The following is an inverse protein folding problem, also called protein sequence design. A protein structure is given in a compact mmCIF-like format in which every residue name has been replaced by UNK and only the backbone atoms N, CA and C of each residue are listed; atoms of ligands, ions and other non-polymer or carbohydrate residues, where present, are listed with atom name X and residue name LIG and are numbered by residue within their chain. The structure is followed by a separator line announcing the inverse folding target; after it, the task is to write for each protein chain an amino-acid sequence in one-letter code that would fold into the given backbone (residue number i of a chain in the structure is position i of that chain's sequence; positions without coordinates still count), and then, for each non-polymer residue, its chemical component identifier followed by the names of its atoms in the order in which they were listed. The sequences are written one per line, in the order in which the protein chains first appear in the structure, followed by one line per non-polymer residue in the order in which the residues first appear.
data_IF_392019551810
#
_entry.id   IF_392019551810
#
_cell.length_a   1.000
_cell.length_b   1.000
_cell.length_c   1.000
_cell.angle_alpha   90.00
_cell.angle_beta   90.00
_cell.angle_gamma   90.00
#
_symmetry.space_group_name_H-M   'P 1'
#
loop_
_entity.id
_entity.type
_entity.pdbx_description
1 polymer ?
#
# COMPACT_ATOMS: atom_id res chain seq x y z
N UNK A 1 13.95 2.38 -3.82
CA UNK A 1 12.65 3.31 -4.46
C UNK A 1 12.86 2.58 -5.68
N UNK A 2 12.59 2.39 -6.64
CA UNK A 2 12.58 2.51 -8.04
C UNK A 2 11.26 2.92 -8.97
N UNK A 3 11.44 3.72 -10.20
CA UNK A 3 10.11 3.99 -10.99
C UNK A 3 8.82 3.13 -10.48
N UNK A 4 7.55 3.53 -11.31
CA UNK A 4 6.39 2.50 -11.18
C UNK A 4 6.55 1.81 -12.34
N UNK A 5 7.02 2.18 -13.66
CA UNK A 5 7.57 1.25 -14.68
C UNK A 5 8.83 -0.07 -14.82
N UNK A 6 9.51 0.27 -13.88
CA UNK A 6 10.79 -0.83 -13.76
C UNK A 6 10.13 -2.02 -13.50
N UNK A 7 11.05 -3.19 -13.90
CA UNK A 7 10.25 -4.23 -14.40
C UNK A 7 10.20 -5.10 -13.34
N UNK A 8 10.64 -5.23 -12.28
CA UNK A 8 10.50 -5.75 -11.38
C UNK A 8 9.31 -5.75 -9.84
N UNK A 9 8.94 -4.05 -10.12
CA UNK A 9 7.94 -3.69 -9.58
C UNK A 9 6.30 -3.57 -10.69
N UNK A 10 7.24 -3.87 -11.97
CA UNK A 10 5.50 -4.60 -13.13
C UNK A 10 5.19 -6.11 -12.57
N UNK A 11 6.16 -6.58 -12.63
CA UNK A 11 5.94 -8.30 -12.27
C UNK A 11 6.02 -8.47 -11.06
N UNK A 12 5.71 -7.79 -9.80
CA UNK A 12 5.03 -7.62 -8.66
C UNK A 12 4.03 -7.13 -8.47
N UNK A 13 3.58 -6.37 -9.55
CA UNK A 13 2.03 -5.51 -9.31
C UNK A 13 1.18 -6.90 -10.45
N UNK A 14 2.10 -7.77 -11.48
CA UNK A 14 1.30 -8.39 -11.94
C UNK A 14 0.55 -9.51 -11.09
N UNK A 15 1.95 -9.84 -10.58
CA UNK A 15 1.67 -11.05 -9.15
C UNK A 15 0.30 -10.32 -8.12
N UNK A 16 0.35 -9.28 -7.83
CA UNK A 16 -0.50 -8.89 -6.59
C UNK A 16 -1.80 -8.67 -7.52
N UNK A 17 -2.12 -8.30 -8.82
CA UNK A 17 -3.24 -8.20 -9.81
C UNK A 17 -4.17 -9.64 -9.91
N UNK A 18 -3.15 -10.74 -9.96
CA UNK A 18 -3.77 -12.30 -9.78
C UNK A 18 -4.17 -12.56 -8.42
N UNK A 19 -3.57 -12.38 -7.64
CA UNK A 19 -4.00 -12.76 -6.74
C UNK A 19 -5.23 -12.20 -6.14
N UNK A 20 -5.62 -10.70 -7.06
CA UNK A 20 -7.28 -9.98 -6.41
C UNK A 20 -8.25 -10.71 -6.98
N UNK A 21 -7.59 -11.35 -8.22
CA UNK A 21 -8.65 -12.04 -9.55
C UNK A 21 -8.98 -13.62 -8.92
N UNK A 22 -7.81 -14.07 -8.25
CA UNK A 22 -8.52 -15.26 -7.24
C UNK A 22 -9.17 -15.26 -6.23
N UNK A 23 -8.81 -13.38 -5.31
CA UNK A 23 -9.74 -13.96 -4.44
C UNK A 23 -11.15 -13.02 -4.57
N UNK A 24 -11.07 -12.00 -5.41
CA UNK A 24 -12.37 -11.35 -5.73
C UNK A 24 -13.15 -11.39 -7.21
N UNK A 25 -12.39 -12.31 -8.04
CA UNK A 25 -12.48 -12.55 -9.36
C UNK A 25 -12.49 -11.51 -10.55
N UNK A 26 -11.90 -10.29 -9.59
CA UNK A 26 -11.66 -9.09 -10.99
C UNK A 26 -10.22 -8.63 -9.94
N UNK A 27 -9.28 -8.23 -11.36
CA UNK A 27 -8.16 -7.41 -10.75
C UNK A 27 -8.58 -6.24 -9.98
N UNK A 28 -7.63 -5.18 -9.43
CA UNK A 28 -7.93 -3.97 -9.10
C UNK A 28 -8.24 -2.98 -9.91
N UNK A 29 -9.15 -2.18 -10.27
CA UNK A 29 -9.56 -1.65 -11.28
C UNK A 29 -9.51 0.16 -11.31
N UNK A 30 -8.90 0.37 -9.96
CA UNK A 30 -8.54 2.15 -9.00
C UNK A 30 -8.16 2.33 -10.55
N UNK A 31 -8.21 3.63 -11.16
CA UNK A 31 -7.25 4.34 -12.58
C UNK A 31 -5.79 5.00 -11.11
N UNK A 32 -4.81 4.56 -11.80
CA UNK A 32 -3.45 5.06 -11.49
C UNK A 32 -3.15 5.50 -12.45
N UNK A 33 -3.01 7.27 -12.27
CA UNK A 33 -2.01 8.05 -13.11
C UNK A 33 -0.01 7.50 -12.61
N UNK A 34 1.13 7.28 -13.83
CA UNK A 34 2.14 6.84 -13.58
C UNK A 34 2.69 7.45 -12.66
N UNK A 35 2.75 9.07 -12.61
CA UNK A 35 3.09 9.93 -11.87
C UNK A 35 2.50 9.88 -10.16
N UNK A 36 1.67 9.37 -10.26
CA UNK A 36 1.23 9.20 -8.79
C UNK A 36 2.13 8.90 -7.38
N UNK A 37 2.75 7.92 -8.06
CA UNK A 37 4.50 7.17 -7.20
C UNK A 37 5.81 8.05 -7.49
N UNK A 38 5.57 9.75 -7.99
CA UNK A 38 7.08 10.07 -8.01
C UNK A 38 7.31 10.86 -7.15
N UNK A 39 8.10 10.96 -6.64
CA UNK A 39 8.84 11.73 -5.66
C UNK A 39 8.67 13.41 -6.66
N UNK A 40 8.20 14.16 -5.52
CA UNK A 40 7.75 13.83 -3.91
C UNK A 40 6.52 13.66 -3.75
N UNK A 41 5.62 13.67 -4.83
CA UNK A 41 4.16 13.01 -4.10
C UNK A 41 3.82 11.69 -3.71
N UNK A 42 4.83 10.83 -4.40
CA UNK A 42 4.62 9.73 -4.48
C UNK A 42 6.07 8.70 -4.19
N UNK A 43 6.19 7.45 -3.84
CA UNK A 43 7.03 6.66 -4.25
C UNK A 43 6.40 5.20 -4.23
N UNK A 44 7.70 4.21 -4.86
CA UNK A 44 7.37 3.06 -5.60
C UNK A 44 8.53 2.13 -4.32
N UNK A 45 8.05 1.06 -3.89
CA UNK A 45 9.40 0.28 -3.59
C UNK A 45 9.06 -1.17 -3.40
N UNK A 46 10.23 -1.13 -3.94
CA UNK A 46 10.62 -3.07 -4.44
C UNK A 46 11.41 -3.47 -3.46
N UNK A 47 11.43 -4.77 -2.42
CA UNK A 47 12.07 -5.23 -1.40
C UNK A 47 13.31 -6.61 -2.22
N UNK A 48 14.07 -7.04 -1.89
CA UNK A 48 14.08 -7.86 -2.54
C UNK A 48 14.98 -9.07 -1.63
N UNK A 49 14.41 -10.43 -1.85
CA UNK A 49 15.48 -11.23 -1.43
C UNK A 49 16.81 -12.25 -1.91
N UNK A 50 17.68 -12.35 -1.52
CA UNK A 50 18.92 -13.13 -2.59
C UNK A 50 19.19 -12.58 -3.83
N UNK A 51 18.36 -11.75 -3.98
CA UNK A 51 18.64 -10.44 -5.65
C UNK A 51 17.48 -10.85 -6.63
N UNK A 52 16.14 -11.46 -5.85
CA UNK A 52 15.34 -11.73 -6.34
C UNK A 52 14.01 -10.44 -6.12
N UNK A 53 13.31 -9.64 -6.86
CA UNK A 53 12.34 -9.22 -5.96
C UNK A 53 10.55 -10.53 -5.23
N UNK A 54 10.71 -9.84 -4.07
CA UNK A 54 9.81 -10.43 -3.83
C UNK A 54 8.76 -9.69 -2.91
N UNK A 55 8.91 -8.40 -2.51
CA UNK A 55 7.88 -7.29 -2.06
C UNK A 55 7.80 -6.04 -2.47
N UNK A 56 6.59 -5.46 -2.33
CA UNK A 56 6.25 -4.20 -3.31
C UNK A 56 5.39 -3.28 -2.23
N UNK A 57 5.65 -2.37 -2.54
CA UNK A 57 4.48 -1.49 -1.85
C UNK A 57 5.04 0.20 -1.83
N UNK A 58 3.77 0.80 -2.04
CA UNK A 58 3.79 2.49 -2.57
C UNK A 58 2.91 3.38 -1.69
N UNK A 59 3.78 4.60 -1.58
CA UNK A 59 2.36 5.25 -1.25
C UNK A 59 2.17 6.45 -2.32
N UNK A 60 1.63 6.88 -2.40
CA UNK A 60 0.69 8.55 -3.05
C UNK A 60 -0.16 9.52 -2.30
N UNK A 61 -0.12 10.83 -2.34
CA UNK A 61 -1.45 11.92 -1.70
C UNK A 61 -2.45 11.91 -2.55
N UNK A 62 -3.44 11.19 -1.88
CA UNK A 62 -4.80 11.17 -2.55
C UNK A 62 -5.03 12.63 -2.67
N UNK A 63 -6.08 12.20 -4.05
CA UNK A 63 -6.72 13.86 -4.44
C UNK A 63 -7.98 13.29 -4.24
N UNK A 64 -8.45 12.93 -2.76
CA UNK A 64 -9.94 12.94 -2.46
C UNK A 64 -10.68 13.64 -1.85
N UNK A 65 -11.81 13.65 -2.09
CA UNK A 65 -12.34 14.97 -1.11
C UNK A 65 -13.18 14.11 0.67
N UNK A 66 -12.99 12.83 0.66
CA UNK A 66 -13.13 11.99 1.36
C UNK A 66 -12.33 12.03 3.08
N UNK A 67 -10.69 12.83 2.14
CA UNK A 67 -9.61 12.48 2.62
C UNK A 67 -9.45 13.87 3.40
N UNK A 68 -8.69 13.84 4.59
CA UNK A 68 -8.37 14.73 5.52
C UNK A 68 -6.68 15.11 4.67
N UNK A 69 -6.46 16.89 4.86
CA UNK A 69 -5.77 17.34 4.14
C UNK A 69 -4.42 16.70 4.72
N UNK A 70 -3.49 16.27 3.81
CA UNK A 70 -2.28 15.17 4.47
C UNK A 70 -2.13 14.24 5.10
N UNK A 71 -3.17 13.35 4.29
CA UNK A 71 -3.14 12.17 4.35
C UNK A 71 -2.47 11.88 2.88
N UNK A 72 -1.70 10.55 3.23
CA UNK A 72 -0.95 9.60 2.22
C UNK A 72 -1.37 8.23 2.51
N UNK A 73 -1.66 7.69 1.16
CA UNK A 73 -2.73 6.57 0.78
C UNK A 73 -1.84 5.36 0.32
N UNK A 74 -1.48 3.69 1.77
CA UNK A 74 -0.26 3.11 0.75
C UNK A 74 -1.69 1.97 -0.33
N UNK A 75 -0.34 1.63 -1.39
CA UNK A 75 -0.95 1.15 -2.58
C UNK A 75 -0.39 0.10 -2.84
N UNK A 76 -0.43 -0.78 -3.21
CA UNK A 76 0.15 -2.07 -4.40
C UNK A 76 1.26 -2.38 -3.28
N UNK A 77 0.76 -2.80 -1.85
CA UNK A 77 0.81 -3.63 -0.73
C UNK A 77 1.21 -5.13 -1.04
N UNK A 78 2.16 -6.08 -1.63
CA UNK A 78 2.29 -7.37 -1.91
C UNK A 78 3.47 -8.01 -1.39
N UNK A 79 3.64 -9.09 -0.37
CA UNK A 79 5.02 -10.23 -0.79
C UNK A 79 4.82 -11.58 -0.92
N UNK A 80 5.52 -12.23 -2.01
CA UNK A 80 5.42 -13.07 -2.92
C UNK A 80 5.24 -14.51 -2.03
N UNK A 81 4.40 -14.77 -2.31
CA UNK A 81 4.64 -16.40 -1.16
C UNK A 81 5.72 -17.58 -0.90
N UNK A 82 6.55 -17.12 -1.75
CA UNK A 82 8.07 -18.09 -1.43
C UNK A 82 8.95 -16.57 -0.41
N UNK A 83 8.06 -16.10 0.09
CA UNK A 83 9.05 -14.94 0.98
C UNK A 83 8.36 -14.69 1.98
N UNK A 84 6.55 -15.58 2.57
CA UNK A 84 5.77 -14.75 3.67
C UNK A 84 6.76 -15.37 4.85
N UNK A 85 6.58 -15.23 6.01
CA UNK A 85 7.15 -15.33 7.37
C UNK A 85 8.19 -14.89 7.51
N UNK A 86 8.75 -13.87 6.94
CA UNK A 86 10.21 -13.37 7.15
C UNK A 86 9.80 -11.69 7.56
N UNK A 87 8.90 -11.58 8.11
CA UNK A 87 8.44 -10.31 8.13
C UNK A 87 8.79 -8.99 7.54
N UNK A 88 9.28 -9.32 5.94
CA UNK A 88 8.75 -8.56 4.92
C UNK A 88 7.91 -7.31 4.77
N UNK A 89 6.48 -8.49 5.05
CA UNK A 89 5.41 -7.04 5.16
C UNK A 89 5.17 -5.98 6.28
N UNK A 90 5.92 -6.50 7.22
CA UNK A 90 6.04 -5.20 8.50
C UNK A 90 7.30 -4.31 7.84
N UNK A 91 8.68 -4.77 7.67
CA UNK A 91 10.00 -3.87 7.27
C UNK A 91 9.02 -3.28 5.96
N UNK A 92 8.73 -3.49 5.47
CA UNK A 92 8.26 -2.62 3.90
C UNK A 92 6.82 -1.76 4.61
N UNK A 93 6.14 -2.28 5.19
CA UNK A 93 5.21 -0.95 5.86
C UNK A 93 5.86 -0.17 6.55
N UNK A 94 6.98 -0.81 7.64
CA UNK A 94 7.70 0.44 8.06
C UNK A 94 8.45 1.93 7.73
N UNK A 95 8.90 1.15 6.30
CA UNK A 95 9.64 1.64 5.53
C UNK A 95 9.21 3.29 4.54
N UNK A 96 7.59 2.73 4.04
CA UNK A 96 6.22 3.49 3.34
C UNK A 96 6.13 4.04 4.07
N UNK A 97 6.07 3.64 6.14
CA UNK A 97 5.61 5.29 6.74
C UNK A 97 6.49 5.96 7.02
N UNK A 98 7.90 5.11 7.46
CA UNK A 98 9.01 6.59 7.30
C UNK A 98 9.35 7.00 6.16
N UNK A 99 8.87 6.79 4.96
CA UNK A 99 9.34 7.78 4.28
C UNK A 99 7.69 8.64 3.92
N UNK A 100 6.51 8.01 4.01
CA UNK A 100 5.63 9.14 3.98
C UNK A 100 5.79 9.90 4.99
N UNK A 101 6.11 9.93 6.25
CA UNK A 101 6.02 10.89 7.47
C UNK A 101 7.42 11.81 6.89
N UNK A 102 8.66 11.81 6.01
CA UNK A 102 9.64 12.50 5.77
C UNK A 102 8.96 13.36 4.68
N UNK A 103 8.20 12.67 4.20
CA UNK A 103 7.39 13.75 3.24
C UNK A 103 5.81 14.69 3.46
N UNK A 104 6.11 14.74 4.67
CA UNK A 104 5.42 15.47 5.53
C UNK A 104 4.34 14.94 5.66
N UNK A 105 3.47 13.78 5.57
CA UNK A 105 2.30 13.14 5.96
C UNK A 105 2.38 12.97 7.26
N UNK A 106 0.79 13.07 7.71
CA UNK A 106 0.40 13.11 8.84
C UNK A 106 -0.24 12.09 9.58
N UNK A 107 -1.15 11.15 8.43
CA UNK A 107 -1.67 10.36 8.46
C UNK A 107 -1.72 9.39 7.31
N UNK A 108 -1.66 7.81 7.75
CA UNK A 108 -1.65 6.84 5.96
C UNK A 108 -2.94 6.39 6.41
N UNK A 109 -3.58 6.35 5.44
CA UNK A 109 -4.59 5.67 4.64
C UNK A 109 -4.49 4.20 4.27
N UNK A 110 -5.32 3.31 4.13
CA UNK A 110 -5.20 2.26 2.98
C UNK A 110 -6.63 1.69 2.97
N UNK A 111 -6.91 1.29 1.38
CA UNK A 111 -8.12 0.16 1.14
C UNK A 111 -7.28 -0.99 1.09
N UNK A 112 -8.29 -2.37 1.67
CA UNK A 112 -7.98 -3.94 1.85
C UNK A 112 -9.31 -4.10 1.59
N UNK A 113 -9.11 -5.48 0.88
CA UNK A 113 -10.44 -6.37 0.82
C UNK A 113 -10.47 -7.49 2.27
N UNK A 114 -12.33 -7.78 2.62
CA UNK A 114 -12.22 -8.80 3.34
C UNK A 114 -11.78 -9.89 3.04
N UNK A 115 -11.31 -10.49 2.00
CA UNK A 115 -10.87 -11.93 1.51
C UNK A 115 -9.24 -11.90 1.47
N UNK A 116 -9.17 -11.09 2.81
CA UNK A 116 -7.11 -10.34 2.71
C UNK A 116 -7.12 -10.36 4.27
N UNK A 117 -7.49 -11.43 5.00
CA UNK A 117 -7.21 -11.60 6.76
C UNK A 117 -5.76 -10.95 7.11
N UNK A 118 -5.09 -11.33 6.32
CA UNK A 118 -3.37 -11.50 6.78
C UNK A 118 -3.44 -10.13 6.87
N UNK A 119 -3.43 -9.32 5.55
CA UNK A 119 -3.40 -7.55 5.38
C UNK A 119 -3.60 -6.96 6.57
N UNK A 120 -5.13 -7.46 6.61
CA UNK A 120 -6.13 -6.76 7.42
C UNK A 120 -5.46 -7.08 9.21
N UNK A 121 -4.87 -8.29 9.33
CA UNK A 121 -4.04 -8.56 10.57
C UNK A 121 -2.92 -7.79 10.62
N UNK A 122 -2.28 -8.03 9.75
CA UNK A 122 -0.63 -7.03 9.52
C UNK A 122 -1.15 -5.50 10.21
N UNK A 123 -1.92 -4.83 9.15
CA UNK A 123 -2.70 -3.88 9.61
C UNK A 123 -3.20 -3.03 11.45
N UNK A 124 -3.68 -3.57 11.56
CA UNK A 124 -4.49 -3.81 13.01
C UNK A 124 -3.21 -3.91 13.96
N UNK A 125 -2.28 -4.76 13.56
CA UNK A 125 -1.44 -5.22 14.53
C UNK A 125 -0.28 -3.82 14.91
N UNK A 126 -0.25 -3.13 13.56
CA UNK A 126 0.62 -1.92 13.50
C UNK A 126 0.21 -0.48 14.22
N UNK A 127 -1.07 -0.47 14.78
CA UNK A 127 -2.03 -0.01 15.10
C UNK A 127 -3.01 1.23 14.48
N UNK A 128 -2.65 0.32 13.29
CA UNK A 128 -4.40 0.88 12.20
C UNK A 128 -5.47 0.68 12.77
N UNK A 129 -6.54 1.75 12.72
CA UNK A 129 -8.23 1.56 13.06
C UNK A 129 -8.84 1.59 11.87
N UNK A 130 -10.12 1.42 11.96
CA UNK A 130 -10.94 1.25 11.02
C UNK A 130 -12.03 2.84 10.63
N UNK A 131 -11.98 3.05 9.01
CA UNK A 131 -12.32 4.51 9.06
C UNK A 131 -13.56 4.28 7.71
N UNK A 132 -14.02 4.91 7.71
CA UNK A 132 -15.44 5.17 6.77
C UNK A 132 -14.62 4.80 5.85
N UNK A 133 -15.19 3.85 4.69
CA UNK A 133 -14.71 3.61 2.81
C UNK A 133 -14.49 5.07 2.63
N UNK A 134 -13.46 4.77 1.41
CA UNK A 134 -13.21 5.95 0.20
C UNK A 134 -12.69 5.57 -0.32
N UNK A 135 -12.74 6.32 -1.81
CA UNK A 135 -12.25 6.10 -3.16
C UNK A 135 -13.24 5.62 -4.39
N UNK A 136 -12.89 4.44 -4.83
CA UNK A 136 -12.98 3.51 -5.74
C UNK A 136 -14.39 2.64 -5.60
N UNK A 137 -13.83 1.92 -4.25
CA UNK A 137 -14.55 0.70 -3.88
C UNK A 137 -15.12 1.57 -3.04
N UNK A 138 -15.64 2.85 -2.33
CA UNK A 138 -15.82 3.19 -1.69
C UNK A 138 -17.53 2.26 -0.68
N UNK A 139 -18.43 1.73 -1.39
CA UNK A 139 -19.80 1.82 -1.52
C UNK A 139 -19.41 -0.01 -1.42
N UNK A 140 -18.43 -0.78 -2.09
CA UNK A 140 -18.23 -2.08 -2.19
C UNK A 140 -18.23 -2.40 -0.82
N UNK A 141 -19.34 -3.36 0.08
CA UNK A 141 -19.37 -4.25 0.79
C UNK A 141 -17.78 -4.72 1.30
N UNK A 142 -16.90 -5.30 0.01
CA UNK A 142 -15.75 -6.67 0.85
C UNK A 142 -14.87 -5.09 1.01
N UNK A 143 -14.72 -4.17 0.51
CA UNK A 143 -13.78 -3.32 0.96
C UNK A 143 -13.74 -2.77 2.52
N UNK A 144 -12.60 -2.47 3.21
CA UNK A 144 -12.52 -2.25 3.97
C UNK A 144 -11.27 -1.20 4.43
N UNK A 145 -11.85 0.09 4.71
CA UNK A 145 -10.20 1.20 4.89
C UNK A 145 -10.22 1.60 6.27
N UNK A 146 -8.74 1.50 6.23
CA UNK A 146 -8.04 1.45 7.27
C UNK A 146 -6.75 2.65 7.66
N UNK A 147 -6.45 3.25 8.92
CA UNK A 147 -5.93 4.82 9.12
C UNK A 147 -5.21 4.76 10.36
N UNK A 148 -3.84 5.27 10.37
CA UNK A 148 -2.84 5.43 11.23
C UNK A 148 -2.44 6.97 11.41
N UNK A 149 -2.33 7.55 12.51
CA UNK A 149 -1.76 8.93 12.69
C UNK A 149 0.11 8.11 12.67
N UNK A 150 0.88 9.33 12.00
CA UNK A 150 2.26 8.97 11.77
C UNK A 150 2.68 9.82 12.90
N UNK A 151 3.79 9.32 13.45
CA UNK A 151 4.76 9.95 14.44
C UNK A 151 5.47 11.32 13.50
N UNK A 152 5.81 12.40 14.04
CA UNK A 152 6.88 13.08 13.41
C UNK A 152 8.47 13.14 12.73
N UNK A 153 8.69 12.95 11.66
CA UNK A 153 9.77 12.37 11.69
C UNK A 153 10.69 12.99 12.68
N UNK A 154 11.75 11.65 13.56
CA UNK A 154 12.78 11.81 14.19
C UNK A 154 13.92 12.33 13.52
N UNK A 155 14.48 13.42 13.78
CA UNK A 155 15.20 14.77 13.29
C UNK A 155 16.68 13.45 13.35
#
# INVERSE_FOLDING_TARGET
MVPFDDPDAVKLRDEVQQEYVVRYGEPDETPLHPGEFDPPHGLFLVGYLDGDPVATGAWRRPGLAELRPGDIELKRMYVAERARGRRFARALLAELERTAALAGGRRVVLESGVEQPEALGLYRSCGYTGIPNYGHYREDPRSVCLAKELAPPTG
#
